data_IF_641899140589
#
_entry.id   IF_641899140589
#
_cell.length_a   1.000
_cell.length_b   1.000
_cell.length_c   1.000
_cell.angle_alpha   90.00
_cell.angle_beta   90.00
_cell.angle_gamma   90.00
#
_symmetry.space_group_name_H-M   'P 1'
#
loop_
_entity.id
_entity.type
_entity.pdbx_description
1 polymer ?
#
# COMPACT_ATOMS: atom_id res chain seq x y z
N UNK A 1 1.22 13.33 -14.60
CA UNK A 1 -0.13 12.85 -14.45
C UNK A 1 -0.44 11.50 -14.80
N UNK A 2 -0.96 10.13 -14.53
CA UNK A 2 -1.06 9.07 -15.10
C UNK A 2 -2.55 9.46 -15.83
N UNK A 3 -3.57 9.94 -15.36
CA UNK A 3 -4.86 10.64 -15.50
C UNK A 3 -5.20 11.25 -16.70
N UNK A 4 -3.88 12.20 -17.44
CA UNK A 4 -4.21 13.00 -18.20
C UNK A 4 -3.63 12.39 -19.54
N UNK A 5 -4.49 12.71 -20.53
CA UNK A 5 -3.83 12.34 -21.62
C UNK A 5 -3.09 12.76 -22.66
N UNK A 6 -2.69 13.84 -21.78
CA UNK A 6 -1.38 14.55 -22.44
C UNK A 6 -0.80 14.75 -20.89
N UNK A 7 0.49 13.71 -20.68
CA UNK A 7 0.69 13.78 -19.12
C UNK A 7 2.01 15.39 -19.05
N UNK A 8 1.50 16.07 -18.35
CA UNK A 8 2.03 17.19 -18.08
C UNK A 8 3.20 16.62 -16.89
N UNK A 9 4.02 17.29 -16.51
CA UNK A 9 4.94 17.05 -15.13
C UNK A 9 4.53 18.05 -14.69
N UNK A 10 3.69 17.54 -13.45
CA UNK A 10 2.68 18.31 -12.35
C UNK A 10 4.64 18.00 -11.19
N UNK A 11 5.05 19.25 -10.65
CA UNK A 11 6.37 18.62 -10.35
C UNK A 11 5.72 19.06 -8.45
N UNK A 12 6.20 18.20 -7.83
CA UNK A 12 6.08 17.93 -6.23
C UNK A 12 6.34 19.17 -5.51
N UNK A 13 6.40 20.35 -6.60
CA UNK A 13 6.59 21.42 -5.19
C UNK A 13 5.85 22.04 -4.33
N UNK A 14 4.61 21.97 -4.65
CA UNK A 14 3.41 22.79 -4.60
C UNK A 14 1.87 21.11 -4.08
N UNK A 15 0.80 21.91 -3.65
CA UNK A 15 0.07 21.17 -3.35
C UNK A 15 -0.71 20.88 -4.50
N UNK A 16 -0.05 21.25 -6.22
CA UNK A 16 -0.50 21.22 -6.97
C UNK A 16 -0.88 19.94 -7.62
N UNK A 17 -0.11 18.97 -7.35
CA UNK A 17 -0.75 17.41 -7.89
C UNK A 17 -1.79 17.36 -7.50
N UNK A 18 -2.31 17.59 -5.71
CA UNK A 18 -3.86 17.32 -5.21
C UNK A 18 -4.64 18.16 -5.46
N UNK A 19 -4.29 19.05 -6.13
CA UNK A 19 -5.52 19.76 -6.93
C UNK A 19 -5.57 19.70 -7.61
N UNK A 20 -4.77 19.29 -8.79
CA UNK A 20 -5.33 18.86 -10.05
C UNK A 20 -6.09 17.31 -10.07
N UNK A 21 -5.41 16.51 -9.30
CA UNK A 21 -6.64 15.40 -8.99
C UNK A 21 -7.81 15.48 -8.38
N UNK A 22 -7.91 16.47 -7.21
CA UNK A 22 -9.36 16.73 -6.61
C UNK A 22 -10.56 17.53 -7.80
N UNK A 23 -9.39 17.94 -8.53
CA UNK A 23 -11.05 19.02 -9.53
C UNK A 23 -11.73 17.99 -10.84
N UNK A 24 -12.67 17.94 -11.15
CA UNK A 24 -12.66 16.88 -12.61
C UNK A 24 -12.30 17.81 -13.48
N UNK A 25 -12.46 18.90 -13.76
CA UNK A 25 -12.43 19.60 -14.99
C UNK A 25 -10.99 19.59 -15.49
N UNK A 26 -9.64 19.68 -14.24
CA UNK A 26 -8.40 19.64 -14.63
C UNK A 26 -7.88 17.59 -14.58
N UNK A 27 -8.25 17.37 -14.30
CA UNK A 27 -7.86 15.83 -14.35
C UNK A 27 -9.10 15.24 -15.04
N UNK A 28 -9.64 14.71 -15.80
CA UNK A 28 -11.28 14.27 -16.35
C UNK A 28 -11.01 12.80 -15.98
N UNK A 29 -10.01 12.04 -16.33
CA UNK A 29 -10.07 10.51 -16.58
C UNK A 29 -9.27 10.37 -15.05
N UNK A 30 -9.44 10.84 -14.38
CA UNK A 30 -9.00 10.20 -12.06
C UNK A 30 -10.27 9.61 -12.04
N UNK A 31 -9.68 8.64 -11.30
CA UNK A 31 -10.73 7.39 -10.79
C UNK A 31 -11.52 8.24 -9.59
N UNK A 32 -12.69 7.95 -9.07
CA UNK A 32 -13.46 8.43 -7.66
C UNK A 32 -12.84 8.44 -7.05
N UNK A 33 -11.90 7.39 -6.89
CA UNK A 33 -11.04 6.70 -5.45
C UNK A 33 -9.99 7.59 -4.86
N UNK A 34 -9.66 8.21 -6.21
CA UNK A 34 -8.68 9.09 -6.28
C UNK A 34 -8.86 10.52 -6.09
N UNK A 35 -9.97 10.91 -6.71
CA UNK A 35 -10.48 12.15 -6.19
C UNK A 35 -10.84 12.41 -4.77
N UNK A 36 -11.42 11.24 -4.14
CA UNK A 36 -11.87 11.04 -2.84
C UNK A 36 -10.73 11.18 -2.30
N UNK A 37 -9.49 10.62 -2.54
CA UNK A 37 -8.12 10.68 -1.63
C UNK A 37 -7.77 12.26 -1.74
N UNK A 38 -7.68 12.48 -2.65
CA UNK A 38 -6.96 13.93 -2.70
C UNK A 38 -7.95 15.01 -2.50
N UNK A 39 -9.51 14.59 -2.30
CA UNK A 39 -10.45 16.07 -1.24
C UNK A 39 -9.99 15.80 0.00
N UNK A 40 -9.80 14.31 0.47
CA UNK A 40 -9.52 13.91 2.37
C UNK A 40 -7.80 14.60 2.28
N UNK A 41 -6.88 14.63 1.33
CA UNK A 41 -5.24 15.49 1.52
C UNK A 41 -6.14 16.77 1.87
N UNK A 42 -7.07 17.39 1.00
CA UNK A 42 -6.97 19.06 0.96
C UNK A 42 -7.66 19.25 2.52
N UNK A 43 -8.75 18.22 2.59
CA UNK A 43 -9.95 18.67 3.99
C UNK A 43 -8.73 18.04 5.08
N UNK A 44 -7.87 17.20 5.42
CA UNK A 44 -6.88 17.38 6.45
C UNK A 44 -5.98 18.33 6.62
N UNK A 45 -5.54 18.96 5.53
CA UNK A 45 -4.56 19.96 4.89
C UNK A 45 -5.11 21.45 5.51
N UNK A 46 -6.35 21.12 5.66
CA UNK A 46 -7.24 23.12 6.09
C UNK A 46 -7.65 22.20 7.33
N UNK A 47 -7.51 21.30 8.45
CA UNK A 47 -7.63 20.99 9.89
C UNK A 47 -8.99 20.69 9.69
N UNK A 48 -9.84 20.35 8.66
CA UNK A 48 -11.32 19.49 8.73
C UNK A 48 -11.02 18.13 9.18
N UNK A 49 -11.05 17.57 10.43
CA UNK A 49 -11.47 16.15 10.79
C UNK A 49 -12.40 15.59 10.31
N UNK A 50 -12.09 14.15 9.69
CA UNK A 50 -13.13 13.43 9.62
C UNK A 50 -13.78 12.29 10.36
N UNK A 51 -14.53 11.74 11.28
CA UNK A 51 -14.96 11.21 11.73
C UNK A 51 -15.83 10.07 10.89
N UNK A 52 -15.09 8.50 11.53
CA UNK A 52 -15.72 7.40 10.89
C UNK A 52 -17.21 7.05 11.36
N UNK A 53 -17.68 7.03 10.21
CA UNK A 53 -19.25 6.54 10.20
C UNK A 53 -18.47 4.79 10.38
N UNK A 54 -18.29 4.49 11.47
CA UNK A 54 -19.22 2.87 11.70
C UNK A 54 -20.44 2.13 10.98
N UNK A 55 -20.48 1.48 9.78
CA UNK A 55 -21.44 0.79 9.39
C UNK A 55 -21.20 -1.00 9.51
N UNK A 56 -22.15 -1.49 10.35
CA UNK A 56 -22.19 -3.08 10.40
C UNK A 56 -22.33 -3.99 9.45
N UNK A 57 -22.21 -5.50 10.13
CA UNK A 57 -22.94 -6.04 9.74
C UNK A 57 -22.51 -7.66 9.64
N UNK A 58 -22.79 -8.62 11.10
CA UNK A 58 -22.34 -10.07 11.10
C UNK A 58 -23.34 -10.86 10.55
N UNK A 59 -22.63 -12.11 10.52
CA UNK A 59 -23.20 -13.34 11.19
C UNK A 59 -22.45 -14.37 11.52
N UNK A 60 -22.50 -15.35 12.16
CA UNK A 60 -21.50 -16.43 12.63
C UNK A 60 -22.20 -17.52 11.78
N UNK A 61 -21.26 -19.06 11.56
CA UNK A 61 -21.93 -20.49 12.40
C UNK A 61 -22.74 -21.23 11.32
N UNK A 62 -22.68 -22.94 12.20
CA UNK A 62 -21.64 -23.78 11.29
C UNK A 62 -22.17 -25.61 10.96
N UNK A 63 -21.20 -26.35 10.59
CA UNK A 63 -22.10 -27.35 10.57
C UNK A 63 -20.92 -28.67 9.90
N UNK A 64 -21.13 -29.94 10.81
CA UNK A 64 -20.34 -30.71 10.86
C UNK A 64 -20.29 -31.92 10.63
N UNK A 65 -20.10 -32.92 9.36
CA UNK A 65 -20.17 -34.43 9.23
C UNK A 65 -18.84 -34.88 8.62
N UNK A 66 -18.36 -35.62 9.55
CA UNK A 66 -17.66 -37.05 9.17
C UNK A 66 -17.30 -37.86 7.86
N UNK A 67 -16.56 -38.70 7.43
CA UNK A 67 -15.94 -39.85 7.02
C UNK A 67 -14.82 -40.22 6.59
N UNK A 68 -14.04 -40.76 7.17
CA UNK A 68 -12.72 -41.51 6.81
C UNK A 68 -12.71 -42.28 5.82
N UNK A 69 -11.56 -42.40 4.78
CA UNK A 69 -10.79 -43.21 4.05
C UNK A 69 -9.46 -43.02 4.10
N UNK A 70 -8.88 -43.79 4.75
CA UNK A 70 -7.26 -43.53 4.75
C UNK A 70 -6.53 -44.42 3.42
N UNK A 71 -6.03 -43.56 2.60
CA UNK A 71 -4.68 -44.45 1.91
C UNK A 71 -3.57 -44.12 1.88
N UNK A 72 -2.73 -44.63 2.34
CA UNK A 72 -1.08 -44.57 2.45
C UNK A 72 -0.16 -44.08 1.35
N UNK A 73 0.16 -43.03 0.86
CA UNK A 73 1.03 -42.44 -0.16
C UNK A 73 1.90 -41.19 0.50
N UNK A 74 3.12 -41.25 0.64
CA UNK A 74 3.82 -40.39 1.05
C UNK A 74 4.01 -39.42 0.15
N UNK A 75 3.31 -38.25 0.07
CA UNK A 75 3.17 -37.38 -0.34
C UNK A 75 3.53 -35.92 0.61
N UNK A 76 4.45 -34.82 0.29
CA UNK A 76 5.12 -33.77 1.15
C UNK A 76 3.68 -33.56 0.79
N UNK A 77 3.33 -33.08 2.83
CA UNK A 77 2.32 -32.60 2.48
C UNK A 77 2.52 -30.54 1.90
N UNK A 78 2.16 -30.40 0.65
CA UNK A 78 1.93 -28.89 0.41
C UNK A 78 0.70 -28.75 0.70
N UNK A 79 0.79 -28.09 2.62
CA UNK A 79 0.23 -27.20 2.77
C UNK A 79 -0.21 -26.56 1.79
N UNK A 80 -1.86 -26.51 1.84
CA UNK A 80 -2.45 -25.22 0.62
C UNK A 80 -2.70 -24.10 1.28
N UNK A 81 -1.56 -23.49 2.01
CA UNK A 81 -1.54 -22.49 2.60
C UNK A 81 -1.86 -21.35 1.47
N UNK A 82 -2.80 -20.72 1.74
CA UNK A 82 -3.58 -19.46 0.71
C UNK A 82 -2.12 -18.79 -0.58
N UNK A 83 -3.34 -19.35 -1.87
CA UNK A 83 -1.75 -18.68 -2.79
C UNK A 83 -0.90 -17.59 -2.79
N UNK A 84 -1.09 -16.97 -1.55
CA UNK A 84 -0.80 -15.54 -1.05
C UNK A 84 1.11 -15.86 -0.92
N UNK A 85 0.75 -16.71 0.23
CA UNK A 85 2.36 -17.51 0.36
C UNK A 85 3.49 -17.17 -0.82
N UNK A 86 2.83 -17.70 -1.91
CA UNK A 86 3.66 -17.48 -3.48
C UNK A 86 3.86 -16.11 -3.81
N UNK A 87 2.86 -15.48 -3.74
CA UNK A 87 2.84 -13.65 -3.61
C UNK A 87 4.13 -13.18 -2.89
N UNK A 88 3.84 -13.41 -1.24
CA UNK A 88 4.93 -12.56 -0.56
C UNK A 88 5.56 -13.58 0.21
N UNK A 89 6.57 -14.31 -0.74
CA UNK A 89 8.16 -14.55 0.30
C UNK A 89 8.93 -13.94 0.93
N UNK A 90 9.03 -14.07 2.29
CA UNK A 90 10.02 -13.44 3.10
C UNK A 90 11.40 -12.91 2.63
N UNK A 91 11.59 -11.59 2.51
CA UNK A 91 12.86 -11.10 1.48
C UNK A 91 14.24 -11.58 2.15
N UNK A 92 15.44 -12.24 1.90
CA UNK A 92 17.09 -12.88 2.12
C UNK A 92 17.09 -10.92 2.59
N UNK A 93 17.95 -11.63 3.32
CA UNK A 93 18.94 -10.05 4.02
C UNK A 93 19.52 -9.63 3.07
N UNK A 94 20.47 -10.11 1.86
CA UNK A 94 20.93 -9.13 0.52
C UNK A 94 20.08 -8.41 -0.06
N UNK A 95 18.88 -9.21 -0.34
CA UNK A 95 17.28 -8.13 -0.90
C UNK A 95 17.28 -7.31 -0.30
N UNK A 96 17.19 -7.27 1.57
CA UNK A 96 16.33 -6.49 2.07
C UNK A 96 17.49 -4.86 1.57
N UNK A 97 18.82 -5.55 2.01
CA UNK A 97 19.55 -4.50 2.03
C UNK A 97 19.80 -3.58 0.79
N UNK A 98 20.14 -4.77 -0.52
CA UNK A 98 20.08 -4.05 -1.71
C UNK A 98 18.58 -3.20 -2.16
N UNK A 99 17.28 -3.29 -1.37
CA UNK A 99 16.22 -3.01 -1.60
C UNK A 99 16.16 -0.94 -0.75
N UNK A 100 16.77 -1.30 0.78
CA UNK A 100 17.23 -0.12 1.87
C UNK A 100 18.29 0.66 0.71
N UNK A 101 19.64 0.34 -0.32
CA UNK A 101 20.06 1.02 -1.13
C UNK A 101 19.25 1.69 -2.07
N UNK A 102 18.18 1.28 -2.78
CA UNK A 102 17.20 1.47 -3.89
C UNK A 102 16.44 3.05 -3.05
N UNK A 103 16.23 2.48 -1.96
CA UNK A 103 14.96 3.21 -1.20
C UNK A 103 15.95 4.49 -0.95
N UNK A 104 17.35 4.30 -0.38
CA UNK A 104 18.41 5.33 -0.12
C UNK A 104 18.01 6.40 -1.03
N UNK A 105 18.79 5.60 -2.68
CA UNK A 105 19.43 6.75 -3.78
C UNK A 105 17.99 7.55 -3.78
N UNK A 106 16.59 6.71 -3.78
CA UNK A 106 15.51 7.26 -4.01
C UNK A 106 15.22 8.86 -3.37
N UNK A 107 15.39 8.85 -1.78
CA UNK A 107 15.30 9.72 -0.94
C UNK A 107 16.54 10.60 -1.50
N UNK A 108 17.86 10.50 -1.28
CA UNK A 108 18.83 11.47 -1.88
C UNK A 108 18.51 12.03 -3.83
N UNK A 109 17.90 11.63 -4.01
CA UNK A 109 17.72 11.84 -5.68
C UNK A 109 16.46 12.70 -5.47
N UNK A 110 15.45 12.43 -4.95
CA UNK A 110 14.01 13.31 -4.66
C UNK A 110 14.49 14.46 -3.62
N UNK A 111 15.51 14.60 -3.31
CA UNK A 111 15.36 15.16 -1.67
C UNK A 111 14.45 15.31 -1.00
N UNK A 112 13.89 14.26 -0.57
CA UNK A 112 13.26 14.23 0.35
C UNK A 112 13.77 13.89 1.54
N UNK A 113 12.93 13.91 3.11
CA UNK A 113 13.41 13.97 3.99
C UNK A 113 13.36 12.43 4.31
N UNK A 114 14.51 11.65 5.57
CA UNK A 114 14.66 10.76 5.97
C UNK A 114 13.43 10.24 6.66
N UNK A 115 12.78 11.52 7.33
CA UNK A 115 11.52 11.03 7.48
C UNK A 115 10.23 10.26 6.97
N UNK A 116 10.22 10.33 5.11
CA UNK A 116 9.55 9.79 5.15
C UNK A 116 9.43 8.24 4.77
N UNK A 117 10.22 7.71 5.04
CA UNK A 117 10.51 6.19 5.51
C UNK A 117 9.39 5.71 6.76
N UNK A 118 8.98 7.04 7.88
CA UNK A 118 8.44 6.60 8.83
C UNK A 118 7.38 7.34 8.77
N UNK A 119 6.57 7.60 7.24
CA UNK A 119 5.12 8.16 6.75
C UNK A 119 4.35 7.25 7.10
N UNK A 120 3.35 7.17 7.40
CA UNK A 120 1.92 6.53 7.44
C UNK A 120 1.43 6.24 6.22
N UNK A 121 1.42 6.40 5.28
CA UNK A 121 1.17 5.85 3.92
C UNK A 121 2.30 5.87 3.06
N UNK A 122 3.44 5.82 3.56
CA UNK A 122 4.33 5.23 2.99
C UNK A 122 4.42 3.68 3.66
N UNK A 123 4.07 3.34 4.79
CA UNK A 123 4.17 2.09 5.37
C UNK A 123 2.79 1.28 4.85
N UNK A 124 1.77 1.53 4.87
CA UNK A 124 0.00 1.36 4.22
C UNK A 124 0.27 1.34 3.09
N UNK A 125 1.38 2.07 1.78
CA UNK A 125 1.85 1.29 0.77
C UNK A 125 2.51 0.64 0.66
N UNK A 126 3.62 0.35 1.11
CA UNK A 126 4.65 -1.03 1.18
C UNK A 126 3.68 -2.28 1.84
N UNK A 127 3.07 -2.13 3.01
CA UNK A 127 2.31 -2.91 2.90
C UNK A 127 1.54 -4.20 2.47
N UNK A 128 0.76 -3.05 1.50
CA UNK A 128 0.18 -3.67 0.08
C UNK A 128 1.30 -4.24 -1.00
N UNK A 129 2.11 -3.56 -1.24
CA UNK A 129 2.75 -3.70 -2.42
C UNK A 129 3.74 -4.91 -2.12
N UNK A 130 4.31 -4.98 -1.07
CA UNK A 130 5.47 -5.85 -0.32
C UNK A 130 5.19 -6.11 1.16
N UNK A 131 4.00 -6.89 1.82
CA UNK A 131 4.00 -7.09 2.75
C UNK A 131 5.43 -7.55 3.75
N UNK A 132 6.38 -8.19 2.91
CA UNK A 132 7.60 -8.67 3.91
C UNK A 132 8.65 -7.53 3.78
N UNK A 133 8.30 -6.33 3.62
CA UNK A 133 9.53 -5.41 3.64
C UNK A 133 9.60 -4.53 5.00
N UNK A 134 10.19 -4.49 5.49
CA UNK A 134 10.15 -3.58 6.66
C UNK A 134 11.45 -1.77 6.34
N UNK A 135 10.48 -0.92 6.06
CA UNK A 135 11.36 -0.04 5.42
C UNK A 135 12.39 0.32 6.81
N UNK A 136 13.60 1.32 6.18
CA UNK A 136 14.49 1.79 7.35
C UNK A 136 13.58 2.66 8.35
N UNK A 137 14.30 2.75 9.42
CA UNK A 137 13.72 3.66 10.36
C UNK A 137 14.88 4.70 11.05
N UNK A 138 14.69 5.76 11.30
CA UNK A 138 15.54 6.89 12.16
C UNK A 138 16.37 5.87 13.15
N UNK A 139 16.00 4.76 13.51
CA UNK A 139 16.32 4.46 14.97
C UNK A 139 17.53 3.33 14.46
N UNK A 140 17.45 2.72 13.09
CA UNK A 140 18.04 1.52 12.56
C UNK A 140 19.18 1.75 11.33
N UNK A 141 20.13 1.84 11.43
CA UNK A 141 21.20 2.39 10.34
C UNK A 141 22.08 0.79 9.79
#
# INVERSE_FOLDING_TARGET
CEYCDDPQDIENRDKRPVIHLSKAGLCPNAPDKVRAEALRILMKRAGMEEHPVLGTGSVDSPVDVDSQVQVSGKKRKVDSGAMDQFVDRAMTQAEEDEANLRFLRFIIHTNTSFRAAENHYFDQFLAIVRPSYSPPTRYVL
#
